data_IF_514126769098
#
_entry.id   IF_514126769098
#
_cell.length_a   1.000
_cell.length_b   1.000
_cell.length_c   1.000
_cell.angle_alpha   90.00
_cell.angle_beta   90.00
_cell.angle_gamma   90.00
#
_symmetry.space_group_name_H-M   'P 1'
#
loop_
_entity.id
_entity.type
_entity.pdbx_description
1 polymer ?
#
# COMPACT_ATOMS: atom_id res chain seq x y z
N UNK A 1 24.85 -53.28 15.33
CA UNK A 1 24.54 -51.82 15.18
C UNK A 1 23.14 -51.78 15.15
N UNK A 2 22.07 -50.89 15.93
CA UNK A 2 22.82 -49.84 15.80
C UNK A 2 21.95 -49.37 17.43
N UNK A 3 21.97 -48.72 18.39
CA UNK A 3 21.30 -48.82 19.69
C UNK A 3 20.66 -47.63 19.18
N UNK A 4 19.09 -47.73 20.00
CA UNK A 4 18.37 -46.46 20.34
C UNK A 4 18.26 -45.62 20.79
N UNK A 5 18.48 -44.13 20.16
CA UNK A 5 18.55 -42.74 20.21
C UNK A 5 17.54 -42.50 21.53
N UNK A 6 18.55 -42.19 22.31
CA UNK A 6 17.34 -41.43 23.65
C UNK A 6 16.93 -39.96 23.46
N UNK A 7 16.21 -39.86 24.18
CA UNK A 7 15.30 -38.54 23.91
C UNK A 7 15.80 -37.71 24.50
N UNK A 8 15.83 -36.56 23.71
CA UNK A 8 16.82 -35.24 23.75
C UNK A 8 15.73 -34.77 25.31
N UNK A 9 16.40 -33.63 26.00
CA UNK A 9 15.59 -33.02 27.16
C UNK A 9 15.17 -31.61 26.49
N UNK A 10 13.45 -31.70 27.58
CA UNK A 10 13.25 -30.67 27.33
C UNK A 10 13.01 -29.46 26.89
N UNK A 11 12.36 -28.38 26.58
CA UNK A 11 13.00 -26.69 26.92
C UNK A 11 12.68 -26.42 27.59
N UNK A 12 12.38 -27.13 28.89
CA UNK A 12 12.63 -26.60 30.58
C UNK A 12 13.98 -26.44 31.06
N UNK A 13 14.45 -27.47 30.47
CA UNK A 13 16.24 -28.05 31.22
C UNK A 13 16.99 -27.51 30.64
N UNK A 14 17.04 -26.48 30.15
CA UNK A 14 18.41 -25.65 29.02
C UNK A 14 18.39 -24.58 30.22
N UNK A 15 19.55 -24.30 30.05
CA UNK A 15 20.32 -22.48 30.84
C UNK A 15 19.71 -21.85 29.70
N UNK A 16 19.39 -20.51 30.20
CA UNK A 16 18.48 -19.65 29.73
C UNK A 16 19.44 -18.89 28.30
N UNK A 17 20.94 -19.35 28.21
CA UNK A 17 21.64 -18.87 26.97
C UNK A 17 21.16 -19.84 25.76
N UNK A 18 20.59 -21.11 26.02
CA UNK A 18 20.53 -22.05 24.96
C UNK A 18 19.25 -21.91 24.72
N UNK A 19 18.02 -21.19 25.42
CA UNK A 19 17.32 -21.31 24.93
C UNK A 19 17.20 -20.37 23.44
N UNK A 20 17.75 -19.23 23.90
CA UNK A 20 17.80 -17.97 22.78
C UNK A 20 18.42 -18.39 21.47
N UNK A 21 19.69 -19.18 21.66
CA UNK A 21 20.67 -19.40 20.53
C UNK A 21 19.66 -20.91 19.54
N UNK A 22 18.86 -21.51 20.13
CA UNK A 22 17.95 -22.64 19.69
C UNK A 22 16.33 -21.71 19.25
N UNK A 23 16.02 -20.62 19.41
CA UNK A 23 15.22 -19.72 19.16
C UNK A 23 15.83 -19.29 17.66
N UNK A 24 16.70 -18.36 17.92
CA UNK A 24 17.45 -17.79 16.65
C UNK A 24 17.86 -18.63 15.53
N UNK A 25 17.93 -19.97 16.04
CA UNK A 25 18.27 -20.98 15.06
C UNK A 25 16.84 -21.31 14.52
N UNK A 26 15.66 -21.57 14.81
CA UNK A 26 14.13 -21.59 14.37
C UNK A 26 13.80 -20.28 13.60
N UNK A 27 14.06 -18.86 13.83
CA UNK A 27 13.90 -17.47 13.28
C UNK A 27 15.14 -17.16 12.33
N UNK A 28 15.92 -18.22 12.37
CA UNK A 28 17.08 -17.60 10.46
C UNK A 28 16.19 -18.40 9.44
N UNK A 29 15.55 -17.61 9.11
CA UNK A 29 14.60 -17.43 7.72
C UNK A 29 15.76 -18.01 6.46
N UNK A 30 15.31 -19.38 6.17
CA UNK A 30 16.07 -19.62 5.06
C UNK A 30 15.48 -19.23 3.88
N UNK A 31 16.82 -18.54 3.64
CA UNK A 31 17.76 -18.15 2.24
C UNK A 31 17.31 -19.00 1.28
N UNK A 32 16.21 -19.13 0.62
CA UNK A 32 16.22 -20.29 -0.56
C UNK A 32 17.22 -19.49 -1.39
N UNK A 33 18.39 -19.56 -1.15
CA UNK A 33 19.64 -19.69 -2.62
C UNK A 33 18.79 -20.52 -4.19
N UNK A 34 17.51 -19.78 -4.19
CA UNK A 34 17.03 -19.88 -5.64
C UNK A 34 17.64 -19.42 -6.82
N UNK A 35 18.89 -20.47 -6.32
CA UNK A 35 19.78 -20.64 -7.86
C UNK A 35 18.73 -21.40 -8.68
N UNK A 36 18.73 -21.06 -9.72
CA UNK A 36 17.39 -20.99 -11.00
C UNK A 36 18.12 -21.22 -12.05
N UNK A 37 18.71 -23.10 -11.91
CA UNK A 37 19.27 -23.83 -12.90
C UNK A 37 18.15 -23.91 -13.98
N UNK A 38 18.23 -23.18 -14.87
CA UNK A 38 17.03 -23.20 -16.05
C UNK A 38 17.14 -24.84 -17.11
N UNK A 39 16.95 -26.04 -16.22
CA UNK A 39 17.25 -27.19 -17.00
C UNK A 39 15.79 -26.59 -18.59
N UNK A 40 17.15 -26.47 -19.00
CA UNK A 40 16.07 -26.81 -20.86
C UNK A 40 15.39 -28.33 -20.78
N UNK A 41 14.39 -27.93 -21.30
CA UNK A 41 13.76 -29.63 -21.51
C UNK A 41 14.14 -29.73 -22.73
N UNK A 42 15.22 -31.14 -22.51
CA UNK A 42 15.48 -31.77 -23.66
C UNK A 42 14.10 -32.04 -24.39
N UNK A 43 14.13 -31.99 -25.83
CA UNK A 43 12.95 -32.65 -26.55
C UNK A 43 13.57 -34.09 -26.98
N UNK A 44 12.46 -34.82 -26.54
CA UNK A 44 12.42 -36.60 -26.77
C UNK A 44 12.14 -36.76 -28.48
N UNK A 45 13.48 -36.61 -28.95
CA UNK A 45 13.02 -37.01 -30.58
C UNK A 45 12.39 -38.64 -30.91
N UNK A 46 10.90 -38.32 -31.26
CA UNK A 46 10.89 -40.08 -31.58
C UNK A 46 9.47 -40.05 -33.03
N UNK A 47 10.34 -40.11 -33.92
CA UNK A 47 10.17 -40.61 -35.30
C UNK A 47 9.17 -41.76 -35.75
N UNK A 48 8.05 -40.94 -35.94
CA UNK A 48 6.82 -42.17 -36.51
C UNK A 48 7.34 -42.10 -38.05
N UNK A 49 7.03 -42.97 -39.07
CA UNK A 49 7.90 -42.79 -40.20
C UNK A 49 6.85 -43.42 -41.13
N UNK A 50 7.38 -43.55 -42.79
CA UNK A 50 6.42 -43.59 -43.63
C UNK A 50 5.50 -43.32 -44.84
N UNK A 51 5.40 -42.76 -45.72
CA UNK A 51 6.05 -43.04 -47.12
C UNK A 51 5.38 -42.61 -48.23
N UNK A 52 6.45 -42.11 -48.95
CA UNK A 52 6.43 -41.54 -50.55
C UNK A 52 5.42 -40.86 -50.90
N UNK A 53 5.84 -39.88 -52.14
CA UNK A 53 5.28 -39.97 -53.16
C UNK A 53 6.42 -38.34 -53.95
N UNK A 54 6.61 -38.81 -55.11
CA UNK A 54 7.78 -37.97 -56.28
C UNK A 54 6.78 -36.77 -56.57
N UNK A 55 7.66 -35.68 -57.00
CA UNK A 55 8.17 -35.49 -58.29
C UNK A 55 8.68 -33.62 -58.33
N UNK A 56 9.44 -33.39 -59.23
CA UNK A 56 10.33 -32.02 -58.80
C UNK A 56 9.14 -31.47 -59.93
N UNK A 57 9.09 -30.10 -59.64
CA UNK A 57 8.48 -29.22 -60.70
C UNK A 57 8.89 -27.99 -59.71
N UNK A 58 8.77 -26.83 -61.06
CA UNK A 58 9.64 -25.73 -60.27
C UNK A 58 9.44 -24.54 -59.96
N UNK A 59 9.99 -23.56 -59.18
CA UNK A 59 10.10 -22.25 -58.70
C UNK A 59 9.48 -21.27 -59.22
N UNK A 60 8.15 -21.03 -58.17
CA UNK A 60 7.09 -19.93 -58.59
C UNK A 60 7.26 -18.85 -57.57
N UNK A 61 8.59 -17.69 -58.06
CA UNK A 61 8.62 -16.56 -57.14
C UNK A 61 7.74 -15.70 -56.97
N UNK A 62 6.92 -16.15 -56.06
CA UNK A 62 5.75 -14.98 -55.60
C UNK A 62 6.43 -14.17 -54.81
N UNK A 63 6.15 -13.15 -55.77
CA UNK A 63 6.86 -11.59 -54.84
C UNK A 63 5.55 -11.64 -53.78
N UNK A 64 5.77 -11.25 -52.53
CA UNK A 64 4.78 -11.29 -51.64
C UNK A 64 4.77 -9.55 -51.62
N UNK A 65 4.16 -9.16 -51.82
CA UNK A 65 4.14 -7.59 -51.93
C UNK A 65 4.39 -6.83 -50.65
N UNK A 66 5.19 -5.90 -50.03
CA UNK A 66 5.97 -5.32 -48.97
C UNK A 66 5.12 -4.55 -48.34
N UNK A 67 4.11 -4.60 -48.79
CA UNK A 67 3.06 -3.12 -48.36
C UNK A 67 2.19 -3.32 -47.50
N UNK A 68 2.31 -4.45 -46.72
CA UNK A 68 1.20 -4.38 -45.46
C UNK A 68 1.99 -4.16 -44.12
N UNK A 69 3.10 -3.85 -43.38
CA UNK A 69 3.72 -4.11 -42.25
C UNK A 69 3.83 -2.99 -41.78
N UNK A 70 3.19 -1.82 -41.91
CA UNK A 70 3.38 -0.67 -41.46
C UNK A 70 1.97 0.09 -40.97
N UNK A 71 1.26 -0.60 -39.81
CA UNK A 71 0.20 -0.39 -39.26
C UNK A 71 -0.36 -1.38 -37.81
N UNK A 72 1.01 -1.89 -36.98
CA UNK A 72 1.09 -2.49 -35.77
C UNK A 72 0.97 -1.51 -35.07
N UNK A 73 -0.46 -0.44 -34.83
CA UNK A 73 -0.46 0.67 -33.99
C UNK A 73 -0.09 0.32 -32.54
N UNK A 74 0.54 1.13 -31.85
CA UNK A 74 1.84 0.81 -30.69
C UNK A 74 0.28 0.36 -29.53
N UNK A 75 0.29 -0.29 -28.66
CA UNK A 75 -0.66 -0.71 -28.04
C UNK A 75 -1.10 0.54 -27.05
N UNK A 76 -2.63 0.98 -27.21
CA UNK A 76 -2.86 2.58 -25.97
C UNK A 76 -2.87 2.06 -24.76
N UNK A 77 -2.26 1.35 -23.95
CA UNK A 77 -1.89 0.98 -22.58
C UNK A 77 -0.80 1.74 -22.15
N UNK A 78 -0.03 2.07 -23.03
CA UNK A 78 1.18 3.17 -22.51
C UNK A 78 0.30 4.44 -22.47
N UNK A 79 0.17 4.92 -23.04
CA UNK A 79 -0.39 6.70 -22.99
C UNK A 79 -1.26 7.15 -21.62
N UNK A 80 -1.63 5.98 -20.96
CA UNK A 80 -2.72 6.24 -20.21
C UNK A 80 -2.21 6.29 -18.40
N UNK A 81 -1.25 4.82 -18.65
CA UNK A 81 -0.65 4.93 -16.99
C UNK A 81 -0.10 6.19 -16.61
N UNK A 82 0.47 7.14 -17.25
CA UNK A 82 1.35 8.54 -16.75
C UNK A 82 0.43 9.41 -16.24
N UNK A 83 -1.07 9.30 -17.28
CA UNK A 83 -2.45 10.25 -16.98
C UNK A 83 -2.61 9.53 -15.30
N UNK A 84 -3.16 8.36 -14.97
CA UNK A 84 -3.32 8.12 -13.61
C UNK A 84 -2.60 9.17 -12.37
N UNK A 85 -1.62 8.74 -12.97
CA UNK A 85 -0.81 9.63 -11.25
C UNK A 85 -1.08 10.78 -11.38
N UNK A 86 -0.84 11.65 -12.61
CA UNK A 86 -1.54 12.87 -12.78
C UNK A 86 -2.89 13.19 -12.46
N UNK A 87 -3.84 12.55 -12.60
CA UNK A 87 -5.31 12.55 -12.09
C UNK A 87 -5.49 12.42 -11.07
N UNK A 88 -4.67 12.09 -10.24
CA UNK A 88 -4.69 12.33 -8.86
C UNK A 88 -4.03 13.26 -7.92
N UNK A 89 -3.56 14.19 -9.03
CA UNK A 89 -2.65 15.21 -8.81
C UNK A 89 -3.28 16.23 -8.77
N UNK A 90 -4.22 16.67 -10.10
CA UNK A 90 -5.25 17.07 -10.89
C UNK A 90 -6.85 17.15 -10.76
N UNK A 91 -7.45 15.76 -9.61
CA UNK A 91 -8.67 16.23 -9.48
C UNK A 91 -9.41 17.03 -8.63
N UNK A 92 -9.11 18.34 -8.31
CA UNK A 92 -8.96 20.02 -8.29
C UNK A 92 -8.05 20.55 -9.72
N UNK A 93 -8.54 20.96 -10.27
CA UNK A 93 -7.90 21.92 -11.48
C UNK A 93 -6.87 23.19 -10.38
N UNK A 94 -7.68 23.04 -9.11
CA UNK A 94 -7.11 24.08 -8.13
C UNK A 94 -6.44 23.35 -6.76
N UNK A 95 -5.43 23.28 -6.87
CA UNK A 95 -5.12 22.98 -5.37
C UNK A 95 -5.38 23.51 -4.05
N UNK A 96 -5.99 24.99 -4.28
CA UNK A 96 -5.63 25.40 -2.91
C UNK A 96 -7.03 25.08 -1.76
N UNK A 97 -8.23 24.88 -2.54
CA UNK A 97 -8.96 24.02 -1.15
C UNK A 97 -8.32 23.12 -0.08
N UNK A 98 -7.58 22.32 -1.22
CA UNK A 98 -7.23 21.10 -0.54
C UNK A 98 -5.83 21.58 0.22
N UNK A 99 -4.86 22.58 0.08
CA UNK A 99 -3.57 22.94 0.52
C UNK A 99 -4.70 23.71 1.94
N UNK A 100 -5.26 24.73 2.12
CA UNK A 100 -6.27 25.35 2.79
C UNK A 100 -6.60 24.41 4.09
N UNK A 101 -7.67 23.42 3.29
CA UNK A 101 -8.05 22.15 4.03
C UNK A 101 -7.16 21.26 4.84
N UNK A 102 -5.85 21.06 4.08
CA UNK A 102 -4.84 20.48 5.18
C UNK A 102 -3.98 21.52 6.44
N UNK A 103 -4.53 23.11 5.99
CA UNK A 103 -3.79 23.71 6.87
C UNK A 103 -4.72 23.79 8.40
N UNK A 104 -5.81 24.09 8.20
CA UNK A 104 -6.73 24.04 9.25
C UNK A 104 -6.48 22.48 10.14
N UNK A 105 -6.72 21.62 8.94
CA UNK A 105 -7.06 20.13 10.31
C UNK A 105 -5.61 19.86 10.52
N UNK A 106 -4.30 20.28 9.78
CA UNK A 106 -2.95 20.02 10.65
C UNK A 106 -3.35 21.41 11.84
N UNK A 107 -3.23 22.16 11.87
CA UNK A 107 -3.90 23.15 13.18
C UNK A 107 -4.60 22.62 14.23
N UNK A 108 -6.02 21.81 13.84
CA UNK A 108 -6.92 21.36 14.43
C UNK A 108 -6.01 19.92 15.33
N UNK A 109 -5.25 19.20 14.73
CA UNK A 109 -4.37 18.13 15.21
C UNK A 109 -3.84 18.81 16.53
N UNK A 110 -2.56 20.01 16.23
CA UNK A 110 -1.99 20.40 17.83
C UNK A 110 -3.00 20.99 18.68
N UNK A 111 -4.18 21.39 18.71
CA UNK A 111 -4.78 21.58 19.12
C UNK A 111 -5.41 20.68 20.18
N UNK A 112 -6.21 19.36 18.82
CA UNK A 112 -7.10 18.40 20.09
C UNK A 112 -5.50 17.70 20.84
N UNK A 113 -4.65 17.25 20.20
CA UNK A 113 -3.65 16.98 20.71
C UNK A 113 -3.10 17.56 21.88
N UNK A 114 -2.38 19.01 22.14
CA UNK A 114 -2.95 19.59 23.49
C UNK A 114 -4.24 19.86 24.46
N UNK A 115 -5.16 19.51 23.89
CA UNK A 115 -6.14 19.26 24.83
C UNK A 115 -6.31 17.70 25.78
N UNK A 116 -5.61 16.66 24.31
CA UNK A 116 -5.82 15.04 25.38
C UNK A 116 -4.26 14.55 25.60
N UNK A 117 -3.29 15.56 26.08
CA UNK A 117 -2.32 15.43 25.77
C UNK A 117 -1.90 13.99 27.23
N UNK A 118 -2.48 14.34 28.24
CA UNK A 118 -2.35 13.65 29.18
C UNK A 118 -2.39 12.02 28.73
N UNK A 119 -3.55 11.92 28.07
CA UNK A 119 -4.99 10.54 27.87
C UNK A 119 -3.73 10.02 26.34
N UNK A 120 -3.06 10.61 25.60
CA UNK A 120 -2.90 9.77 24.44
C UNK A 120 -1.04 9.49 24.90
N UNK A 121 -0.13 10.37 25.53
CA UNK A 121 0.73 10.49 25.99
C UNK A 121 1.13 9.37 27.30
N UNK A 122 0.72 8.51 27.97
CA UNK A 122 -0.14 7.53 28.87
C UNK A 122 -0.04 6.54 28.17
N UNK A 123 -0.96 6.23 27.46
CA UNK A 123 -1.06 4.83 26.83
C UNK A 123 0.45 4.35 26.12
N UNK A 124 1.32 4.73 25.50
CA UNK A 124 2.58 3.93 25.00
C UNK A 124 3.66 3.77 25.88
N UNK A 125 3.82 4.46 27.01
CA UNK A 125 4.72 4.68 28.63
C UNK A 125 5.54 5.48 28.06
N UNK A 126 5.46 6.82 27.28
CA UNK A 126 6.56 7.99 27.33
C UNK A 126 6.90 8.06 28.41
N UNK A 127 7.99 8.22 28.46
CA UNK A 127 8.72 8.89 29.63
C UNK A 127 9.30 10.59 29.40
N UNK A 128 8.17 11.53 29.60
CA UNK A 128 8.29 13.24 29.40
C UNK A 128 7.82 13.35 27.91
N UNK A 129 7.96 14.49 27.66
CA UNK A 129 7.33 15.11 26.49
C UNK A 129 7.88 15.29 25.31
N UNK A 130 8.27 14.39 24.08
CA UNK A 130 8.95 14.40 22.89
C UNK A 130 9.21 16.03 22.46
N UNK A 131 10.29 16.11 22.56
CA UNK A 131 10.90 17.55 21.72
C UNK A 131 9.92 17.88 20.68
N UNK A 132 9.59 18.90 20.08
CA UNK A 132 9.07 19.46 19.09
C UNK A 132 10.23 19.23 17.64
N UNK A 133 10.36 18.16 16.68
CA UNK A 133 10.79 18.37 15.69
C UNK A 133 10.39 18.70 14.59
N UNK A 134 11.00 19.75 13.37
CA UNK A 134 10.99 20.28 12.66
C UNK A 134 10.30 19.31 11.35
N UNK A 135 11.31 18.41 11.42
CA UNK A 135 11.21 17.44 10.20
C UNK A 135 9.76 16.64 10.36
N UNK A 136 9.80 15.53 11.20
CA UNK A 136 8.19 15.62 11.67
C UNK A 136 6.88 16.40 11.39
N UNK A 137 7.18 17.28 11.65
CA UNK A 137 6.02 18.44 11.32
C UNK A 137 6.41 18.69 9.68
N UNK A 138 7.04 18.53 8.86
CA UNK A 138 6.76 18.71 7.52
C UNK A 138 6.22 17.70 6.87
N UNK A 139 6.48 16.14 7.41
CA UNK A 139 6.13 14.87 6.87
C UNK A 139 4.72 14.77 7.41
N UNK A 140 4.31 15.35 8.52
CA UNK A 140 2.72 15.38 8.88
C UNK A 140 1.96 16.32 8.55
N UNK A 141 2.77 17.56 7.79
CA UNK A 141 2.16 18.38 6.94
C UNK A 141 1.63 17.62 5.61
N UNK A 142 2.75 17.24 5.04
CA UNK A 142 2.54 16.74 3.60
C UNK A 142 1.66 15.62 3.83
N UNK A 143 1.77 14.82 4.77
CA UNK A 143 0.35 13.42 4.93
C UNK A 143 -1.14 14.42 5.07
N UNK A 144 -1.32 15.36 5.67
CA UNK A 144 -2.49 15.87 5.79
C UNK A 144 -2.90 15.93 4.42
N UNK A 145 -2.01 17.41 3.70
CA UNK A 145 -2.17 17.44 2.11
C UNK A 145 -2.62 16.30 1.28
N UNK A 146 -2.02 15.35 1.35
CA UNK A 146 -1.93 14.46 0.59
C UNK A 146 -3.43 13.68 0.52
N UNK A 147 -4.01 13.11 1.93
CA UNK A 147 -5.15 13.16 2.08
C UNK A 147 -6.22 14.31 1.95
N UNK A 148 -6.20 15.48 2.18
CA UNK A 148 -6.97 16.35 1.40
C UNK A 148 -7.23 16.22 0.01
N UNK A 149 -6.13 16.32 -0.71
CA UNK A 149 -5.99 16.09 -2.21
C UNK A 149 -6.99 14.91 -2.78
N UNK A 150 -6.34 13.47 -1.80
CA UNK A 150 -7.27 12.56 -2.23
C UNK A 150 -8.59 12.99 -1.62
N UNK A 151 -9.19 13.20 -0.65
CA UNK A 151 -10.56 13.27 -0.96
C UNK A 151 -11.07 14.04 -1.58
N UNK A 152 -10.65 15.24 -1.77
CA UNK A 152 -11.25 16.08 -3.24
C UNK A 152 -11.27 15.36 -4.27
N UNK A 153 -10.35 14.43 -4.81
CA UNK A 153 -10.52 13.77 -5.97
C UNK A 153 -11.48 12.84 -5.88
N UNK A 154 -11.36 11.64 -5.21
CA UNK A 154 -12.52 11.21 -4.71
C UNK A 154 -13.95 11.57 -4.36
N UNK A 155 -14.33 12.60 -4.36
CA UNK A 155 -15.65 13.29 -4.03
C UNK A 155 -15.56 13.45 -5.98
N UNK A 156 -14.86 14.37 -6.43
CA UNK A 156 -14.98 14.59 -7.71
C UNK A 156 -15.17 13.91 -8.63
N UNK A 157 -14.54 12.68 -8.39
CA UNK A 157 -14.77 11.01 -8.87
C UNK A 157 -15.92 10.55 -8.93
N UNK A 158 -16.45 10.31 -7.47
CA UNK A 158 -17.80 9.97 -7.75
C UNK A 158 -19.39 10.57 -7.29
N UNK A 159 -19.30 11.77 -7.27
CA UNK A 159 -20.25 12.56 -7.17
C UNK A 159 -20.31 14.25 -7.56
N UNK A 160 -19.19 14.13 -8.07
CA UNK A 160 -18.96 15.86 -7.88
C UNK A 160 -18.94 16.57 -6.81
N UNK A 161 -18.08 17.92 -6.67
CA UNK A 161 -17.76 18.29 -5.45
C UNK A 161 -18.85 19.23 -4.72
N UNK A 162 -19.42 19.14 -4.06
CA UNK A 162 -20.61 19.26 -3.56
C UNK A 162 -20.58 19.21 -1.87
N UNK A 163 -21.00 20.39 -0.89
CA UNK A 163 -20.63 20.36 0.32
C UNK A 163 -21.24 19.01 1.10
N UNK A 164 -22.56 18.79 0.39
CA UNK A 164 -22.98 17.12 1.03
C UNK A 164 -22.46 15.95 0.40
N UNK A 165 -21.98 15.78 -0.40
CA UNK A 165 -21.01 14.88 -1.19
C UNK A 165 -19.26 14.62 -0.30
N UNK A 166 -18.80 15.99 -0.17
CA UNK A 166 -17.80 16.12 0.65
C UNK A 166 -17.76 15.56 1.82
N UNK A 167 -19.31 15.98 2.77
CA UNK A 167 -18.88 15.65 3.94
C UNK A 167 -19.02 14.06 4.37
N UNK A 168 -20.25 13.46 2.81
CA UNK A 168 -20.51 12.53 3.28
C UNK A 168 -19.55 11.24 2.78
N UNK A 169 -18.58 11.37 2.05
CA UNK A 169 -17.25 11.05 1.62
C UNK A 169 -16.11 11.12 2.20
N UNK A 170 -16.26 12.13 3.18
CA UNK A 170 -14.98 12.26 4.56
C UNK A 170 -15.66 11.18 5.53
N UNK A 171 -16.94 11.58 5.93
CA UNK A 171 -17.40 10.12 6.99
C UNK A 171 -17.63 9.27 6.40
N UNK A 172 -17.22 8.32 5.53
CA UNK A 172 -17.14 6.82 4.94
C UNK A 172 -16.42 6.71 4.74
N UNK A 173 -15.12 7.56 4.51
CA UNK A 173 -13.54 7.27 4.10
C UNK A 173 -13.04 7.60 5.75
N UNK A 174 -13.36 8.25 6.72
CA UNK A 174 -12.99 8.02 7.69
C UNK A 174 -13.44 6.77 8.54
N UNK A 175 -14.75 6.62 8.13
CA UNK A 175 -15.08 5.23 9.32
C UNK A 175 -14.68 3.88 8.88
N UNK A 176 -14.68 3.57 6.69
CA UNK A 176 -14.55 2.55 6.78
C UNK A 176 -13.02 2.67 6.38
N UNK A 177 -12.15 2.98 6.37
CA UNK A 177 -10.78 2.77 5.79
C UNK A 177 -9.52 3.51 7.68
N UNK A 178 -10.17 4.61 7.94
CA UNK A 178 -9.11 4.99 9.18
C UNK A 178 -9.67 4.55 10.53
N UNK A 179 -10.64 4.58 10.58
CA UNK A 179 -11.15 4.05 12.01
C UNK A 179 -11.24 2.52 11.62
N UNK A 180 -11.59 1.94 10.75
CA UNK A 180 -11.70 0.42 10.82
C UNK A 180 -10.01 0.13 10.92
N UNK A 181 -9.26 0.09 10.12
CA UNK A 181 -8.22 -0.19 10.27
C UNK A 181 -7.18 0.35 11.81
N UNK A 182 -7.40 1.77 12.35
CA UNK A 182 -7.28 1.82 13.31
C UNK A 182 -7.44 0.47 14.36
N UNK A 183 -8.82 0.31 14.83
CA UNK A 183 -9.35 -0.33 15.35
C UNK A 183 -8.54 -1.93 14.97
N UNK A 184 -8.06 -2.25 14.13
CA UNK A 184 -7.77 -3.32 13.90
C UNK A 184 -6.21 -3.58 14.58
N UNK A 185 -5.89 -2.28 13.66
CA UNK A 185 -3.86 -2.34 14.46
C UNK A 185 -4.04 -2.04 16.35
N UNK A 186 -4.65 -1.40 16.42
CA UNK A 186 -5.09 -1.14 18.09
C UNK A 186 -5.65 -2.29 18.86
N UNK A 187 -6.05 -2.99 18.27
CA UNK A 187 -6.48 -4.49 18.70
C UNK A 187 -5.26 -5.56 18.78
N UNK A 188 -4.54 -5.82 17.93
CA UNK A 188 -3.13 -6.37 17.41
C UNK A 188 -2.49 -5.71 18.48
N UNK A 189 -2.18 -4.21 18.71
CA UNK A 189 -1.08 -3.76 19.57
C UNK A 189 -1.38 -3.57 20.71
N UNK A 190 -2.76 -4.48 21.47
CA UNK A 190 -3.09 -4.66 22.57
C UNK A 190 -3.51 -3.04 23.31
N UNK A 191 -3.92 -1.92 22.61
CA UNK A 191 -3.47 -0.51 22.98
C UNK A 191 -5.17 -0.50 23.47
N UNK A 192 -4.97 0.30 24.72
CA UNK A 192 -6.54 0.94 25.50
C UNK A 192 -7.10 1.37 24.33
N UNK A 193 -8.92 0.93 24.35
CA UNK A 193 -9.68 1.59 23.71
C UNK A 193 -10.02 2.99 23.47
N UNK A 194 -10.06 3.55 24.82
CA UNK A 194 -9.59 5.25 25.23
C UNK A 194 -8.98 5.47 24.35
N UNK A 195 -7.33 4.93 23.86
CA UNK A 195 -6.31 5.79 22.58
C UNK A 195 -7.10 5.43 21.71
N UNK A 196 -7.87 4.53 20.98
CA UNK A 196 -8.55 4.45 19.51
C UNK A 196 -9.91 5.68 19.77
N UNK A 197 -10.53 5.59 20.78
CA UNK A 197 -11.28 6.66 20.44
C UNK A 197 -11.16 8.38 20.47
N UNK A 198 -9.74 8.12 21.09
CA UNK A 198 -9.28 9.98 20.81
C UNK A 198 -8.45 9.99 19.67
N UNK A 199 -7.56 9.13 19.42
CA UNK A 199 -7.11 9.19 18.20
C UNK A 199 -8.64 8.79 17.19
N UNK A 200 -8.95 8.24 17.13
CA UNK A 200 -10.21 7.99 16.15
C UNK A 200 -11.36 9.23 15.52
N UNK A 201 -11.37 9.95 16.86
CA UNK A 201 -12.03 11.14 16.90
C UNK A 201 -11.12 12.95 17.11
N UNK A 202 -9.83 12.24 16.60
CA UNK A 202 -9.29 13.61 15.96
C UNK A 202 -9.39 13.01 14.43
N UNK A 203 -9.27 12.04 13.93
CA UNK A 203 -9.28 12.06 12.48
C UNK A 203 -10.67 12.62 12.19
N UNK A 204 -11.90 12.12 12.70
CA UNK A 204 -13.18 12.49 12.48
C UNK A 204 -12.97 14.17 12.63
N UNK A 205 -12.49 14.63 13.18
CA UNK A 205 -11.94 16.31 13.27
C UNK A 205 -11.76 16.66 11.95
N UNK A 206 -10.17 15.83 11.48
CA UNK A 206 -9.42 16.51 10.40
C UNK A 206 -10.35 15.94 9.21
N UNK A 207 -11.26 15.30 9.01
CA UNK A 207 -12.09 14.63 7.84
C UNK A 207 -13.09 16.05 7.75
N UNK A 208 -13.51 16.02 8.86
CA UNK A 208 -14.93 16.76 8.44
C UNK A 208 -13.99 17.89 7.98
N UNK A 209 -13.34 18.90 8.94
CA UNK A 209 -12.48 20.18 8.72
C UNK A 209 -11.99 20.11 7.28
N UNK A 210 -11.77 19.25 6.36
CA UNK A 210 -11.33 18.40 5.17
C UNK A 210 -12.01 18.86 4.29
N UNK A 211 -13.36 17.89 4.61
CA UNK A 211 -14.99 17.79 3.91
C UNK A 211 -15.58 18.93 3.64
N UNK A 212 -15.95 19.87 4.84
CA UNK A 212 -16.56 21.43 4.84
C UNK A 212 -15.36 22.11 3.96
N UNK A 213 -13.90 22.52 4.51
CA UNK A 213 -13.39 23.54 3.35
C UNK A 213 -13.70 23.26 1.83
N UNK A 214 -13.07 21.72 1.47
CA UNK A 214 -12.93 21.40 0.01
C UNK A 214 -14.55 21.54 -0.40
N UNK A 215 -15.35 21.39 0.01
CA UNK A 215 -16.78 21.64 -0.29
C UNK A 215 -17.47 23.15 -0.36
N UNK A 216 -17.17 23.84 0.03
CA UNK A 216 -17.54 25.02 0.02
C UNK A 216 -16.27 25.88 -0.72
N UNK A 217 -15.60 25.48 -1.26
CA UNK A 217 -14.30 26.25 -2.26
C UNK A 217 -14.21 25.79 -3.30
N UNK A 218 -14.57 24.33 -3.10
CA UNK A 218 -14.16 23.22 -4.86
C UNK A 218 -15.84 23.15 -5.57
#
# INVERSE_FOLDING_TARGET
MVRPSCPGPGLRDLPAGDVVRRQRRRFRWRSTDGRARTRRPERPAMRCGHASATKHAPATNVAVPRSHIEAAGRPPAARNASSGVLMGLAAAANPVPALIAALLAFGFGFLWHRMFEKAWMTAPGYEGKPALKIAPLVIVFIAYFVIAEMLAGLTAHIGGITLGNTLTNALLVWAGFVLAAMVVDHSFEARPRKLTLINGGHWLGAFVIMGVVIGLMG
#
